data_IF_640282856284
#
_entry.id   IF_640282856284
#
_cell.length_a   1.000
_cell.length_b   1.000
_cell.length_c   1.000
_cell.angle_alpha   90.00
_cell.angle_beta   90.00
_cell.angle_gamma   90.00
#
_symmetry.space_group_name_H-M   'P 1'
#
loop_
_entity.id
_entity.type
_entity.pdbx_description
1 polymer ?
#
# COMPACT_ATOMS: atom_id res chain seq x y z
N UNK A 1 16.72 -17.18 -17.68
CA UNK A 1 16.71 -15.96 -16.93
C UNK A 1 16.08 -15.04 -17.21
N UNK A 2 15.56 -15.02 -18.49
CA UNK A 2 14.57 -14.43 -18.83
C UNK A 2 13.20 -14.32 -18.69
N UNK A 3 13.08 -16.21 -18.28
CA UNK A 3 11.26 -16.60 -17.95
C UNK A 3 11.11 -16.46 -16.92
N UNK A 4 12.10 -16.18 -15.72
CA UNK A 4 11.89 -16.52 -14.27
C UNK A 4 11.67 -14.84 -13.98
N UNK A 5 12.14 -14.06 -14.55
CA UNK A 5 12.03 -12.74 -14.28
C UNK A 5 10.43 -11.68 -14.78
N UNK A 6 10.21 -12.82 -16.02
CA UNK A 6 8.86 -12.36 -16.59
C UNK A 6 7.62 -12.91 -15.65
N UNK A 7 8.00 -14.23 -15.15
CA UNK A 7 6.97 -14.88 -14.13
C UNK A 7 7.26 -13.93 -12.80
N UNK A 8 8.15 -13.19 -12.44
CA UNK A 8 8.03 -12.80 -10.86
C UNK A 8 7.13 -11.46 -10.98
N UNK A 9 7.38 -10.95 -12.47
CA UNK A 9 6.92 -9.35 -12.86
C UNK A 9 5.65 -9.74 -12.75
N UNK A 10 4.71 -11.15 -13.90
CA UNK A 10 3.46 -10.93 -13.34
C UNK A 10 2.77 -11.45 -12.26
N UNK A 11 3.62 -11.95 -11.55
CA UNK A 11 3.37 -12.32 -10.14
C UNK A 11 3.30 -11.42 -9.50
N UNK A 12 3.95 -10.33 -9.28
CA UNK A 12 3.94 -9.33 -8.90
C UNK A 12 2.57 -7.92 -8.57
N UNK A 13 2.74 -7.92 -10.20
CA UNK A 13 1.70 -7.26 -10.55
C UNK A 13 0.04 -8.06 -10.42
N UNK A 14 -0.26 -9.37 -10.37
CA UNK A 14 -1.46 -9.94 -9.18
C UNK A 14 -1.74 -9.16 -8.04
N UNK A 15 -0.49 -9.91 -7.22
CA UNK A 15 -0.30 -9.62 -5.55
C UNK A 15 -0.48 -7.86 -5.37
N UNK A 16 -0.30 -7.16 -6.44
CA UNK A 16 -0.51 -5.90 -6.07
C UNK A 16 -2.10 -5.79 -6.38
N UNK A 17 -2.19 -6.04 -7.64
CA UNK A 17 -3.77 -5.67 -7.78
C UNK A 17 -5.10 -5.93 -6.96
N UNK A 18 -4.81 -7.00 -6.01
CA UNK A 18 -5.49 -7.82 -5.22
C UNK A 18 -5.44 -7.41 -4.31
N UNK A 19 -4.14 -6.50 -3.69
CA UNK A 19 -3.48 -5.72 -2.62
C UNK A 19 -5.00 -4.50 -2.54
N UNK A 20 -4.91 -3.73 -3.80
CA UNK A 20 -5.71 -2.63 -3.82
C UNK A 20 -6.72 -2.84 -4.03
N UNK A 21 -7.58 -4.19 -4.36
CA UNK A 21 -8.56 -4.31 -4.29
C UNK A 21 -9.42 -4.52 -2.61
N UNK A 22 -8.48 -4.67 -2.02
CA UNK A 22 -8.79 -5.49 -0.68
C UNK A 22 -8.72 -4.01 0.12
N UNK A 23 -7.79 -3.08 -0.02
CA UNK A 23 -8.38 -1.83 0.98
C UNK A 23 -9.90 -1.34 1.17
N UNK A 24 -10.73 -1.54 0.44
CA UNK A 24 -12.28 -0.82 0.77
C UNK A 24 -13.06 -2.52 1.07
N UNK A 25 -12.48 -3.83 1.03
CA UNK A 25 -13.39 -4.64 2.28
C UNK A 25 -13.72 -4.53 3.99
N UNK A 26 -14.36 -4.76 4.31
CA UNK A 26 -15.56 -4.45 5.32
C UNK A 26 -14.59 -4.71 6.52
N UNK A 27 -13.94 -6.12 6.20
CA UNK A 27 -13.25 -6.31 7.42
C UNK A 27 -11.81 -5.70 7.12
N UNK A 28 -11.47 -5.63 8.77
CA UNK A 28 -10.71 -4.34 8.92
C UNK A 28 -9.20 -5.58 9.06
N UNK A 29 -8.99 -6.62 9.15
CA UNK A 29 -8.18 -7.62 8.99
C UNK A 29 -7.23 -7.98 7.31
N UNK A 30 -8.40 -7.41 6.80
CA UNK A 30 -8.21 -7.93 5.22
C UNK A 30 -7.68 -6.78 4.81
N UNK A 31 -7.93 -5.30 4.84
CA UNK A 31 -7.59 -4.37 4.84
C UNK A 31 -5.99 -3.96 4.89
N UNK A 32 -5.72 -4.65 6.35
CA UNK A 32 -4.72 -4.80 7.01
C UNK A 32 -3.74 -5.36 6.11
N UNK A 33 -4.33 -6.57 6.31
CA UNK A 33 -3.33 -7.60 5.46
C UNK A 33 -2.54 -7.08 3.68
N UNK A 34 -3.55 -6.39 3.35
CA UNK A 34 -3.23 -5.38 2.43
C UNK A 34 -2.19 -4.50 2.02
N UNK A 35 -2.82 -3.68 3.36
CA UNK A 35 -1.19 -2.62 2.86
C UNK A 35 -0.27 -3.22 3.67
N UNK A 36 -0.23 -4.15 4.24
CA UNK A 36 1.24 -4.77 4.68
C UNK A 36 1.86 -5.40 3.65
N UNK A 37 1.08 -6.53 2.68
CA UNK A 37 1.42 -6.83 1.43
C UNK A 37 2.02 -5.50 0.47
N UNK A 38 1.67 -4.42 0.26
CA UNK A 38 1.93 -3.07 -0.20
C UNK A 38 3.42 -2.48 0.30
N UNK A 39 3.36 -2.61 1.58
CA UNK A 39 4.51 -2.40 2.31
C UNK A 39 5.79 -3.32 1.71
N UNK A 40 5.77 -4.94 1.72
CA UNK A 40 6.44 -5.72 1.10
C UNK A 40 6.89 -5.82 0.18
N UNK A 41 5.94 -5.21 -1.00
CA UNK A 41 5.92 -4.77 -2.59
C UNK A 41 7.38 -4.06 -2.63
N UNK A 42 6.70 -2.47 -1.93
CA UNK A 42 7.84 -1.37 -1.97
C UNK A 42 9.66 -2.15 -1.16
N UNK A 43 9.28 -3.13 -0.50
CA UNK A 43 10.72 -3.81 -0.20
C UNK A 43 11.38 -4.51 -1.14
N UNK A 44 11.14 -5.31 -1.47
CA UNK A 44 10.87 -6.28 -2.49
C UNK A 44 11.60 -5.68 -3.86
N UNK A 45 10.47 -5.04 -4.23
CA UNK A 45 10.52 -4.52 -5.65
C UNK A 45 10.34 -2.57 -5.67
N UNK A 46 11.57 -2.20 -5.52
CA UNK A 46 11.87 -0.88 -5.50
C UNK A 46 11.32 0.02 -6.38
N UNK A 47 11.09 0.05 -7.80
CA UNK A 47 10.41 0.03 -9.05
C UNK A 47 8.81 0.55 -9.01
N UNK A 48 8.46 -0.40 -7.91
CA UNK A 48 7.16 -0.37 -7.44
C UNK A 48 6.75 0.45 -6.17
N UNK A 49 7.82 1.05 -5.54
CA UNK A 49 7.24 1.76 -4.11
C UNK A 49 6.79 3.41 -5.03
N UNK A 50 7.19 3.95 -5.75
CA UNK A 50 6.63 4.95 -6.27
C UNK A 50 5.01 5.16 -6.25
N UNK A 51 4.71 3.99 -7.28
CA UNK A 51 3.67 3.92 -8.05
C UNK A 51 2.69 3.55 -6.57
N UNK A 52 3.13 2.55 -5.53
CA UNK A 52 2.41 2.14 -4.30
C UNK A 52 1.97 3.14 -3.27
N UNK A 53 3.22 4.01 -3.13
CA UNK A 53 3.05 5.14 -2.44
C UNK A 53 2.13 6.36 -2.68
N UNK A 54 1.97 6.65 -4.28
CA UNK A 54 1.35 7.46 -4.83
C UNK A 54 -0.24 6.87 -4.67
N UNK A 55 -0.45 5.80 -4.85
CA UNK A 55 -1.90 4.97 -4.42
C UNK A 55 -2.35 5.33 -2.94
N UNK A 56 -1.70 4.96 -2.19
CA UNK A 56 -1.87 5.32 -1.00
C UNK A 56 -2.02 6.81 -0.74
N UNK A 57 -1.15 7.68 -0.78
CA UNK A 57 -1.59 9.10 -0.45
C UNK A 57 -3.26 9.57 -1.26
N UNK A 58 -3.18 9.22 -2.61
CA UNK A 58 -4.12 9.31 -3.21
C UNK A 58 -5.55 8.70 -1.97
N UNK A 59 -5.51 7.69 -1.82
CA UNK A 59 -6.61 6.84 -0.85
C UNK A 59 -6.60 8.17 0.33
N UNK A 60 -5.26 8.36 1.17
CA UNK A 60 -5.46 8.72 2.05
C UNK A 60 -6.53 10.63 1.76
N UNK A 61 -6.40 11.02 0.34
CA UNK A 61 -6.65 12.21 -0.23
C UNK A 61 -8.39 11.80 -0.15
N UNK A 62 -8.67 11.19 -1.07
CA UNK A 62 -10.64 10.66 -0.92
C UNK A 62 -10.95 10.28 -0.14
N UNK A 63 -10.49 9.54 1.15
CA UNK A 63 -10.81 8.99 2.10
C UNK A 63 -11.01 9.87 3.31
N UNK A 64 -10.60 11.46 3.15
CA UNK A 64 -10.28 12.42 3.89
C UNK A 64 -11.71 12.74 4.83
N UNK A 65 -12.10 11.56 6.05
CA UNK A 65 -12.77 11.93 7.24
C UNK A 65 -12.07 12.71 7.82
N UNK A 66 -12.64 13.91 8.14
CA UNK A 66 -12.29 14.82 9.56
C UNK A 66 -12.29 13.41 10.69
N UNK A 67 -11.59 12.88 11.03
CA UNK A 67 -11.33 12.73 12.74
C UNK A 67 -11.60 13.35 13.99
N UNK A 68 -11.60 14.37 13.63
CA UNK A 68 -11.87 15.65 15.07
C UNK A 68 -10.46 15.21 15.62
N UNK A 69 -11.12 14.76 17.30
CA UNK A 69 -9.88 14.37 18.40
C UNK A 69 -9.87 13.21 18.05
N UNK A 70 -10.48 12.43 17.54
CA UNK A 70 -10.59 11.16 17.43
C UNK A 70 -9.23 10.19 16.61
N UNK A 71 -8.93 9.16 17.11
CA UNK A 71 -7.94 8.45 16.27
C UNK A 71 -8.29 7.69 14.95
N UNK A 72 -7.58 8.45 13.87
CA UNK A 72 -7.92 7.35 12.82
C UNK A 72 -7.68 5.67 12.55
N UNK A 73 -8.92 5.02 12.09
CA UNK A 73 -8.83 3.98 12.16
C UNK A 73 -7.60 3.12 11.75
N UNK A 74 -7.18 2.13 12.12
CA UNK A 74 -6.12 1.78 12.59
C UNK A 74 -5.25 1.55 11.10
N UNK A 75 -5.85 1.12 9.83
CA UNK A 75 -5.64 0.60 8.88
C UNK A 75 -5.49 2.30 8.27
N UNK A 76 -5.96 3.30 8.36
CA UNK A 76 -5.53 4.34 7.81
C UNK A 76 -4.29 5.16 8.70
N UNK A 77 -4.38 4.60 9.92
CA UNK A 77 -2.79 5.09 10.81
C UNK A 77 -1.64 4.06 9.96
N UNK A 78 -1.85 3.44 9.51
CA UNK A 78 -0.91 1.90 8.66
C UNK A 78 -0.59 2.89 7.50
N UNK A 79 -1.43 3.53 6.67
CA UNK A 79 -1.20 3.90 5.67
C UNK A 79 -0.31 5.14 5.89
N UNK A 80 -0.49 5.76 6.80
CA UNK A 80 0.00 7.10 7.17
C UNK A 80 1.29 6.99 7.57
N UNK A 81 1.71 6.14 8.54
CA UNK A 81 2.69 5.68 8.72
C UNK A 81 3.74 4.96 7.82
N UNK A 82 3.03 4.40 6.39
CA UNK A 82 3.94 3.79 5.52
C UNK A 82 4.12 5.17 4.60
N UNK A 83 3.18 5.98 4.14
CA UNK A 83 3.74 7.44 3.14
C UNK A 83 4.77 7.75 3.86
N UNK A 84 4.70 8.10 5.21
CA UNK A 84 5.21 8.83 5.92
C UNK A 84 7.12 8.22 5.92
N UNK A 85 6.60 6.96 6.26
CA UNK A 85 8.52 6.44 6.56
C UNK A 85 9.06 6.03 4.99
N UNK A 86 8.55 5.96 3.83
CA UNK A 86 8.65 5.98 2.74
C UNK A 86 9.36 7.14 1.77
N UNK A 87 8.44 8.40 1.94
CA UNK A 87 8.99 9.69 1.94
C UNK A 87 9.97 10.18 2.31
N UNK A 88 9.97 10.27 3.60
CA UNK A 88 10.90 10.52 3.84
C UNK A 88 12.37 10.43 3.79
N UNK A 89 12.81 9.28 2.59
CA UNK A 89 14.08 8.39 2.21
C UNK A 89 13.98 9.16 1.00
N UNK A 90 13.28 9.84 0.49
CA UNK A 90 13.79 11.03 -0.89
C UNK A 90 14.70 11.81 -1.29
N UNK A 91 15.17 12.56 0.43
CA UNK A 91 16.14 13.52 0.54
C UNK A 91 17.39 13.04 1.24
#
# INVERSE_FOLDING_TARGET
MRQTELTRRDHVAELFNRAVGQLQDEKLEVRLGAIFTLEQICRDFIDLSGPVLQLLTIYLKENRVDYGDAEPPADVREIIRLVRDRGGRET
#
